data_IF_625112262602
#
_entry.id   IF_625112262602
#
_cell.length_a   1.000
_cell.length_b   1.000
_cell.length_c   1.000
_cell.angle_alpha   90.00
_cell.angle_beta   90.00
_cell.angle_gamma   90.00
#
_symmetry.space_group_name_H-M   'P 1'
#
loop_
_entity.id
_entity.type
_entity.pdbx_description
1 polymer ?
#
# COMPACT_ATOMS: atom_id res chain seq x y z
N UNK A 1 -42.64 0.15 37.99
CA UNK A 1 -43.02 1.49 37.35
C UNK A 1 -41.92 1.42 36.54
N UNK A 2 -43.05 1.77 35.15
CA UNK A 2 -42.30 1.85 33.63
C UNK A 2 -42.79 0.60 32.73
N UNK A 3 -44.24 1.13 31.93
CA UNK A 3 -44.40 0.75 30.80
C UNK A 3 -43.92 0.28 29.53
N UNK A 4 -43.87 -0.82 29.39
CA UNK A 4 -43.42 -1.01 27.67
C UNK A 4 -44.65 -1.18 26.81
N UNK A 5 -43.94 0.35 25.97
CA UNK A 5 -45.34 0.38 24.70
C UNK A 5 -44.92 -0.46 23.87
N UNK A 6 -45.87 -1.19 23.47
CA UNK A 6 -45.61 -2.40 22.04
C UNK A 6 -45.87 -1.40 21.00
N UNK A 7 -45.21 -0.88 20.14
CA UNK A 7 -45.26 -0.28 18.44
C UNK A 7 -46.41 -1.21 17.63
N UNK A 8 -47.16 -1.98 17.81
CA UNK A 8 -47.65 -2.84 16.32
C UNK A 8 -47.21 -2.36 14.93
N UNK A 9 -46.52 -3.51 14.14
CA UNK A 9 -46.01 -2.85 12.96
C UNK A 9 -47.62 -3.23 12.21
N UNK A 10 -48.18 -2.33 11.76
CA UNK A 10 -49.20 -2.61 10.61
C UNK A 10 -48.87 -2.96 9.24
N UNK A 11 -49.00 -4.10 9.28
CA UNK A 11 -48.96 -4.93 8.02
C UNK A 11 -50.28 -4.76 7.35
N UNK A 12 -50.20 -3.49 6.33
CA UNK A 12 -51.07 -4.00 5.46
C UNK A 12 -51.31 -4.96 4.44
N UNK A 13 -52.18 -5.66 4.71
CA UNK A 13 -52.51 -6.90 4.25
C UNK A 13 -53.45 -6.14 3.08
N UNK A 14 -53.74 -5.91 1.52
CA UNK A 14 -54.82 -5.92 0.95
C UNK A 14 -55.71 -6.92 0.93
N UNK A 15 -57.30 -6.38 1.43
CA UNK A 15 -58.41 -7.19 1.31
C UNK A 15 -58.77 -7.96 0.16
N UNK A 16 -58.21 -9.10 -0.30
CA UNK A 16 -58.05 -9.76 -1.72
C UNK A 16 -58.87 -11.46 -0.77
N UNK A 17 -59.79 -11.08 -0.20
CA UNK A 17 -60.53 -12.66 0.20
C UNK A 17 -61.61 -12.10 0.53
N UNK A 18 -62.90 -11.74 0.07
CA UNK A 18 -64.27 -12.23 0.38
C UNK A 18 -64.72 -11.51 -0.83
N UNK A 19 -65.16 -11.87 -2.00
CA UNK A 19 -66.18 -11.65 -2.77
C UNK A 19 -66.48 -12.82 -4.17
N UNK A 20 -66.09 -13.88 -3.70
CA UNK A 20 -66.23 -14.83 -5.10
C UNK A 20 -68.08 -15.61 -4.53
N UNK A 21 -68.85 -15.05 -3.93
CA UNK A 21 -70.48 -15.63 -4.40
C UNK A 21 -71.52 -14.45 -4.48
N UNK A 22 -71.94 -14.06 -5.71
CA UNK A 22 -73.01 -13.72 -6.41
C UNK A 22 -72.29 -12.89 -7.37
N UNK A 23 -73.97 -13.63 -8.28
CA UNK A 23 -73.63 -12.51 -9.79
C UNK A 23 -73.18 -13.34 -10.92
N UNK A 24 -73.76 -14.32 -11.52
CA UNK A 24 -73.77 -14.52 -12.81
C UNK A 24 -75.28 -13.75 -13.23
N UNK A 25 -74.83 -13.53 -14.73
CA UNK A 25 -75.87 -13.02 -14.99
C UNK A 25 -75.40 -11.63 -15.65
N UNK A 26 -74.77 -11.03 -16.56
CA UNK A 26 -75.18 -9.98 -17.64
C UNK A 26 -73.85 -10.25 -18.54
N UNK A 27 -73.64 -11.07 -19.82
CA UNK A 27 -72.86 -10.97 -20.52
C UNK A 27 -73.35 -10.07 -21.55
N UNK A 28 -72.18 -8.29 -21.73
CA UNK A 28 -72.47 -7.67 -22.42
C UNK A 28 -71.63 -6.18 -22.28
N UNK A 29 -70.64 -6.53 -21.40
CA UNK A 29 -69.52 -4.96 -21.54
C UNK A 29 -68.66 -5.48 -20.78
N UNK A 30 -67.52 -5.62 -21.12
CA UNK A 30 -66.15 -6.38 -20.05
C UNK A 30 -64.76 -5.84 -21.05
N UNK A 31 -65.08 -5.74 -22.46
CA UNK A 31 -63.90 -5.21 -23.20
C UNK A 31 -63.32 -4.06 -22.73
N UNK A 32 -63.97 -2.88 -22.78
CA UNK A 32 -63.58 -1.50 -22.38
C UNK A 32 -63.11 -0.95 -21.51
N UNK A 33 -63.32 -1.77 -20.27
CA UNK A 33 -63.53 -1.18 -18.73
C UNK A 33 -62.30 -1.94 -18.21
N UNK A 34 -61.41 -2.71 -18.91
CA UNK A 34 -60.71 -3.36 -18.49
C UNK A 34 -58.89 -2.85 -19.28
N UNK A 35 -59.34 -2.05 -20.43
CA UNK A 35 -58.58 -1.51 -20.96
C UNK A 35 -58.26 0.05 -20.21
N UNK A 36 -59.62 0.74 -19.90
CA UNK A 36 -59.39 1.95 -19.00
C UNK A 36 -58.74 1.93 -17.87
N UNK A 37 -59.12 1.03 -17.58
CA UNK A 37 -59.27 0.78 -15.38
C UNK A 37 -57.46 0.46 -15.71
N UNK A 38 -56.75 -0.22 -16.32
CA UNK A 38 -54.85 -0.60 -16.74
C UNK A 38 -54.91 0.92 -17.04
N UNK A 39 -55.49 1.27 -18.18
CA UNK A 39 -54.57 2.81 -18.68
C UNK A 39 -54.47 3.72 -17.16
N UNK A 40 -55.36 3.90 -16.64
CA UNK A 40 -54.90 4.48 -15.09
C UNK A 40 -54.67 4.62 -14.27
N UNK A 41 -54.45 2.86 -13.78
CA UNK A 41 -53.11 2.48 -12.99
C UNK A 41 -52.08 2.78 -13.73
N UNK A 42 -51.49 2.30 -14.67
CA UNK A 42 -50.47 2.96 -15.16
C UNK A 42 -50.01 4.05 -15.69
N UNK A 43 -50.91 4.94 -15.65
CA UNK A 43 -50.53 6.50 -15.50
C UNK A 43 -50.51 7.01 -14.00
N UNK A 44 -51.15 6.51 -13.19
CA UNK A 44 -50.80 6.46 -11.49
C UNK A 44 -49.74 6.31 -11.24
N UNK A 45 -49.44 5.00 -11.44
CA UNK A 45 -47.95 4.09 -11.50
C UNK A 45 -46.42 5.53 -12.12
N UNK A 46 -46.68 5.93 -13.20
CA UNK A 46 -46.00 6.91 -13.96
C UNK A 46 -45.54 8.32 -13.11
N UNK A 47 -47.05 8.75 -12.88
CA UNK A 47 -47.00 9.37 -11.87
C UNK A 47 -46.28 9.67 -10.57
N UNK A 48 -46.82 8.34 -9.71
CA UNK A 48 -45.93 7.97 -8.64
C UNK A 48 -44.15 7.93 -8.41
N UNK A 49 -44.20 7.07 -10.11
CA UNK A 49 -42.51 6.90 -10.30
C UNK A 49 -42.30 8.31 -10.34
N UNK A 50 -42.42 8.82 -11.07
CA UNK A 50 -41.90 10.19 -11.39
C UNK A 50 -41.80 10.75 -10.09
N UNK A 51 -42.38 11.32 -9.36
CA UNK A 51 -42.36 11.71 -7.99
C UNK A 51 -41.24 11.23 -7.32
N UNK A 52 -41.30 9.85 -7.07
CA UNK A 52 -40.36 8.98 -6.38
C UNK A 52 -38.65 9.48 -7.09
N UNK A 53 -38.22 9.32 -8.49
CA UNK A 53 -37.78 9.72 -9.07
C UNK A 53 -37.12 11.41 -9.21
N UNK A 54 -37.96 11.93 -9.11
CA UNK A 54 -37.60 13.59 -8.62
C UNK A 54 -37.54 13.93 -6.91
N UNK A 55 -37.66 12.96 -5.94
CA UNK A 55 -37.63 13.22 -4.64
C UNK A 55 -35.87 12.29 -4.62
N UNK A 56 -35.57 11.31 -5.08
CA UNK A 56 -34.03 10.84 -4.98
C UNK A 56 -33.09 11.78 -5.96
N UNK A 57 -33.82 12.06 -6.96
CA UNK A 57 -32.98 13.42 -7.61
C UNK A 57 -32.54 14.26 -6.95
N UNK A 58 -33.24 14.83 -5.86
CA UNK A 58 -32.88 15.93 -4.89
C UNK A 58 -32.20 15.65 -3.66
N UNK A 59 -32.07 14.29 -3.70
CA UNK A 59 -31.99 13.72 -2.33
C UNK A 59 -30.25 13.17 -2.61
N UNK A 60 -29.79 12.95 -3.72
CA UNK A 60 -28.34 12.92 -4.54
C UNK A 60 -28.10 14.36 -5.02
N UNK A 61 -28.39 15.18 -5.14
CA UNK A 61 -28.20 16.71 -5.65
C UNK A 61 -27.61 16.96 -4.06
N UNK A 62 -28.70 17.19 -3.31
CA UNK A 62 -28.21 17.87 -1.92
C UNK A 62 -27.15 16.98 -1.00
N UNK A 63 -26.80 15.77 -1.29
CA UNK A 63 -25.83 15.04 -0.95
C UNK A 63 -24.35 15.56 -1.63
N UNK A 64 -24.75 15.09 -3.01
CA UNK A 64 -23.80 15.46 -3.54
C UNK A 64 -23.02 17.20 -3.45
N UNK A 65 -23.78 17.98 -3.24
CA UNK A 65 -23.46 19.33 -2.82
C UNK A 65 -23.06 19.30 -1.69
N UNK A 66 -23.82 19.06 -0.20
CA UNK A 66 -23.08 18.51 0.89
C UNK A 66 -21.33 18.31 1.30
N UNK A 67 -21.43 16.95 0.04
CA UNK A 67 -20.18 16.42 0.11
C UNK A 67 -19.45 17.41 -0.65
N UNK A 68 -19.34 18.19 -1.34
CA UNK A 68 -18.57 19.25 -1.95
C UNK A 68 -18.46 20.26 -1.32
N UNK A 69 -19.48 20.84 -0.84
CA UNK A 69 -19.00 22.04 0.42
C UNK A 69 -17.98 21.12 1.88
N UNK A 70 -18.51 20.03 1.82
CA UNK A 70 -17.44 20.05 3.34
C UNK A 70 -15.63 19.48 2.66
N UNK A 71 -16.11 18.96 1.53
CA UNK A 71 -14.51 18.49 1.01
C UNK A 71 -14.13 19.94 1.09
N UNK A 72 -14.30 21.31 0.59
CA UNK A 72 -14.00 22.49 0.09
C UNK A 72 -13.63 23.11 1.18
N UNK A 73 -14.15 22.96 2.27
CA UNK A 73 -14.03 24.02 3.24
C UNK A 73 -12.55 23.89 3.71
N UNK A 74 -12.11 24.94 4.11
CA UNK A 74 -10.40 25.45 4.77
C UNK A 74 -10.28 24.45 5.65
N UNK A 75 -11.32 23.55 6.71
CA UNK A 75 -10.96 23.40 7.83
C UNK A 75 -10.84 21.76 7.61
N UNK A 76 -11.03 21.34 5.97
CA UNK A 76 -11.06 20.18 5.40
C UNK A 76 -9.86 19.28 5.74
N UNK A 77 -10.04 18.10 6.76
CA UNK A 77 -8.52 17.14 6.60
C UNK A 77 -7.70 17.18 5.40
N UNK A 78 -8.61 16.82 4.16
CA UNK A 78 -7.61 16.93 2.91
C UNK A 78 -6.62 18.33 2.97
N UNK A 79 -7.88 19.63 2.93
CA UNK A 79 -7.07 21.06 2.51
C UNK A 79 -5.65 21.09 3.12
N UNK A 80 -6.19 20.80 4.99
CA UNK A 80 -4.94 20.68 5.26
C UNK A 80 -3.88 19.78 5.50
N UNK A 81 -3.98 18.70 4.75
CA UNK A 81 -2.56 17.52 4.59
C UNK A 81 -1.90 18.26 3.27
N UNK A 82 -2.42 19.13 2.23
CA UNK A 82 -2.23 20.16 1.14
C UNK A 82 -1.54 20.94 1.66
N UNK A 83 -1.79 21.71 2.81
CA UNK A 83 -1.37 23.35 3.42
C UNK A 83 0.13 22.27 3.77
N UNK A 84 0.31 21.21 4.43
CA UNK A 84 1.52 20.84 5.13
C UNK A 84 2.45 20.36 4.29
N UNK A 85 1.97 19.96 3.08
CA UNK A 85 3.11 19.46 2.32
C UNK A 85 3.52 20.32 1.27
N UNK A 86 2.52 21.77 1.38
CA UNK A 86 3.55 22.67 0.93
C UNK A 86 4.23 23.56 1.31
N UNK A 87 3.96 23.46 3.11
CA UNK A 87 4.61 23.85 3.59
C UNK A 87 6.24 23.29 3.80
N UNK A 88 5.97 21.76 3.97
CA UNK A 88 7.05 21.10 3.58
C UNK A 88 8.35 21.48 2.54
N UNK A 89 7.58 21.36 1.46
CA UNK A 89 8.45 21.54 0.30
C UNK A 89 9.11 22.95 0.15
N UNK A 90 8.53 23.78 0.79
CA UNK A 90 9.19 25.64 0.99
C UNK A 90 10.02 25.20 2.01
N UNK A 91 10.03 24.36 3.27
CA UNK A 91 11.11 24.52 3.88
C UNK A 91 12.40 23.59 3.45
N UNK A 92 12.43 22.41 2.50
CA UNK A 92 12.73 21.74 1.79
C UNK A 92 13.77 23.00 1.19
N UNK A 93 12.68 23.86 0.19
CA UNK A 93 13.21 24.71 -0.87
C UNK A 93 14.31 26.14 -0.33
N UNK A 94 14.42 25.95 1.12
CA UNK A 94 15.07 27.04 1.70
C UNK A 94 15.75 26.22 2.66
N UNK A 95 16.01 25.24 2.69
CA UNK A 95 17.01 24.70 2.94
C UNK A 95 16.97 24.15 4.89
N UNK A 96 15.64 24.46 5.00
CA UNK A 96 15.09 23.89 6.68
C UNK A 96 14.87 22.75 6.41
N UNK A 97 15.93 21.27 6.45
CA UNK A 97 15.22 20.36 6.47
C UNK A 97 14.47 19.69 7.81
N UNK A 98 14.78 20.26 8.74
CA UNK A 98 14.12 19.76 10.02
C UNK A 98 12.77 19.98 9.90
N UNK A 99 12.03 21.61 9.51
CA UNK A 99 11.03 21.90 9.18
C UNK A 99 10.31 21.22 8.55
N UNK A 100 10.73 21.26 7.37
CA UNK A 100 10.07 20.15 6.39
C UNK A 100 9.79 18.65 6.77
N UNK A 101 10.67 17.53 7.51
CA UNK A 101 10.24 16.54 8.22
C UNK A 101 9.02 16.48 9.14
N UNK A 102 8.82 18.04 10.24
CA UNK A 102 8.02 17.97 10.81
C UNK A 102 6.36 18.65 10.44
N UNK A 103 6.33 19.54 8.85
CA UNK A 103 5.33 19.41 8.34
C UNK A 103 5.28 18.22 7.90
N UNK A 104 5.73 17.39 6.66
CA UNK A 104 5.59 16.04 6.41
C UNK A 104 4.60 15.06 7.83
N UNK A 105 5.11 15.66 8.96
CA UNK A 105 5.09 14.24 10.05
C UNK A 105 3.66 14.84 10.43
N UNK A 106 3.04 16.12 10.46
CA UNK A 106 1.68 16.47 10.80
C UNK A 106 1.08 16.26 8.98
N UNK A 107 1.11 15.78 8.22
CA UNK A 107 0.38 15.69 7.38
C UNK A 107 -0.01 14.05 7.42
N UNK A 108 1.08 13.28 7.57
CA UNK A 108 1.06 12.08 7.70
C UNK A 108 0.00 11.61 9.66
N UNK A 109 0.23 12.65 10.09
CA UNK A 109 -0.46 12.30 11.37
C UNK A 109 -2.25 12.65 11.05
N UNK A 110 -2.62 13.47 10.39
CA UNK A 110 -3.56 13.98 10.18
C UNK A 110 -4.27 12.95 9.13
N UNK A 111 -3.77 12.37 8.06
CA UNK A 111 -4.09 11.43 6.87
C UNK A 111 -4.70 10.05 8.07
N UNK A 112 -3.38 9.51 8.75
CA UNK A 112 -3.36 8.51 9.78
C UNK A 112 -4.84 8.57 10.83
N UNK A 113 -5.29 9.85 11.25
CA UNK A 113 -6.26 10.08 12.01
C UNK A 113 -7.49 9.97 11.67
N UNK A 114 -7.45 10.58 9.80
CA UNK A 114 -8.79 10.69 9.17
C UNK A 114 -9.24 8.94 8.74
N UNK A 115 -8.55 8.18 8.48
CA UNK A 115 -8.32 7.02 7.93
C UNK A 115 -7.09 6.40 8.31
N UNK A 116 -7.11 5.19 9.28
CA UNK A 116 -6.05 4.71 9.16
C UNK A 116 -5.65 3.49 8.14
N UNK A 117 -6.67 2.93 7.28
CA UNK A 117 -6.42 2.51 5.94
C UNK A 117 -6.44 3.07 4.40
N UNK A 118 -5.95 4.50 4.95
CA UNK A 118 -5.43 5.89 4.02
C UNK A 118 -4.19 5.67 2.71
N UNK A 119 -4.74 4.75 1.06
CA UNK A 119 -3.33 4.35 0.26
C UNK A 119 -2.51 5.84 0.60
N UNK A 120 -2.77 6.61 0.61
CA UNK A 120 -1.44 7.64 0.76
C UNK A 120 -0.47 7.78 2.18
N UNK A 121 -0.85 6.90 3.07
CA UNK A 121 -0.02 6.63 4.37
C UNK A 121 1.09 5.34 4.05
N UNK A 122 1.29 4.71 3.12
CA UNK A 122 2.48 4.47 2.94
C UNK A 122 3.57 5.51 2.00
N UNK A 123 3.05 6.52 1.22
CA UNK A 123 3.84 7.37 0.66
C UNK A 123 4.61 8.11 1.65
N UNK A 124 3.37 8.72 2.74
CA UNK A 124 3.66 9.68 3.59
C UNK A 124 4.65 9.10 4.46
N UNK A 125 4.58 7.87 5.11
CA UNK A 125 5.31 7.50 5.69
C UNK A 125 6.79 6.72 5.81
N UNK A 126 6.65 6.42 4.45
CA UNK A 126 8.41 6.21 3.55
C UNK A 126 8.67 7.71 3.13
N UNK A 127 7.65 8.91 2.89
CA UNK A 127 8.87 10.31 2.51
C UNK A 127 9.33 10.58 3.90
N UNK A 128 8.59 10.78 5.41
CA UNK A 128 9.20 11.18 6.86
C UNK A 128 10.43 9.87 7.19
N UNK A 129 10.21 9.03 6.74
CA UNK A 129 11.67 8.07 6.85
C UNK A 129 12.32 8.39 6.24
N UNK A 130 12.75 8.38 5.05
CA UNK A 130 13.57 8.89 4.10
C UNK A 130 14.48 10.52 4.40
N UNK A 131 13.20 11.22 5.22
CA UNK A 131 13.69 12.77 5.41
C UNK A 131 14.55 12.42 6.80
N UNK A 132 14.16 12.05 7.67
CA UNK A 132 15.02 11.32 8.87
C UNK A 132 16.28 10.61 8.48
N UNK A 133 16.67 9.84 7.66
CA UNK A 133 17.35 9.25 7.06
C UNK A 133 18.60 10.53 6.73
N UNK A 134 18.21 11.40 5.72
CA UNK A 134 18.82 12.92 5.51
C UNK A 134 19.33 13.51 6.50
N UNK A 135 18.85 13.67 7.78
CA UNK A 135 18.80 14.17 8.52
C UNK A 135 19.95 13.97 10.11
N UNK A 136 20.00 12.24 9.28
CA UNK A 136 21.26 11.20 10.29
C UNK A 136 20.19 10.63 11.27
N UNK A 137 18.87 10.59 11.25
CA UNK A 137 18.03 10.61 12.68
C UNK A 137 17.87 8.78 12.57
N UNK A 138 18.13 7.55 12.36
CA UNK A 138 18.31 6.74 11.73
C UNK A 138 17.56 6.22 12.48
N UNK A 139 17.23 6.05 14.05
CA UNK A 139 16.11 5.40 14.77
C UNK A 139 14.42 6.03 14.62
N UNK A 140 14.94 6.90 14.14
CA UNK A 140 13.48 7.69 13.69
C UNK A 140 12.87 7.33 11.80
N UNK A 141 13.70 7.00 11.22
CA UNK A 141 13.74 6.69 9.95
C UNK A 141 13.06 5.34 10.08
N UNK A 142 13.52 4.40 10.64
CA UNK A 142 13.64 2.90 10.97
C UNK A 142 11.97 2.73 11.36
N UNK A 143 11.50 3.63 12.50
CA UNK A 143 10.05 3.88 12.97
C UNK A 143 9.24 3.79 12.12
N UNK A 144 9.63 4.84 11.15
CA UNK A 144 8.78 5.33 9.96
C UNK A 144 8.77 4.61 8.48
N UNK A 145 9.97 3.72 8.23
CA UNK A 145 9.91 2.93 7.67
C UNK A 145 9.11 1.58 7.93
N UNK A 146 9.00 1.14 9.02
CA UNK A 146 8.13 0.30 9.52
C UNK A 146 6.70 0.38 9.53
N UNK A 147 6.17 1.45 9.83
CA UNK A 147 5.29 2.00 9.45
C UNK A 147 4.75 1.89 7.96
N UNK A 148 5.82 1.95 7.39
CA UNK A 148 5.20 2.59 5.94
C UNK A 148 5.02 1.16 5.02
N UNK A 149 5.86 0.30 5.80
CA UNK A 149 5.74 -1.49 5.31
C UNK A 149 4.24 -2.38 5.86
N UNK A 150 4.08 -1.27 7.05
CA UNK A 150 2.80 -2.03 7.55
C UNK A 150 1.54 -1.53 6.62
N UNK A 151 1.60 -0.56 6.07
CA UNK A 151 0.50 0.27 5.35
C UNK A 151 0.76 -0.14 3.37
N UNK A 152 1.80 -1.22 3.16
CA UNK A 152 1.97 -1.55 1.75
C UNK A 152 0.54 -2.46 1.72
N UNK A 153 -0.54 -3.04 1.95
CA UNK A 153 -1.82 -3.85 1.91
C UNK A 153 -2.70 -2.41 1.40
N UNK A 154 -2.92 -1.44 1.96
CA UNK A 154 -3.24 -0.38 0.89
C UNK A 154 -3.13 0.29 0.03
N UNK A 155 -1.95 0.50 -0.85
CA UNK A 155 -1.57 0.69 -1.45
C UNK A 155 -1.97 0.58 -3.00
N UNK A 156 -2.74 1.70 -3.40
CA UNK A 156 -3.51 1.76 -4.58
C UNK A 156 -2.72 0.55 -5.31
N UNK A 157 -3.27 0.05 -6.46
CA UNK A 157 -2.34 -1.04 -7.84
C UNK A 157 -3.21 -2.25 -7.44
N UNK A 158 -2.43 -2.89 -8.74
CA UNK A 158 -2.33 -4.57 -8.44
C UNK A 158 -1.50 -4.91 -7.45
N UNK A 159 -0.82 -6.54 -7.58
CA UNK A 159 -0.22 -7.23 -6.10
C UNK A 159 1.15 -6.83 -7.05
N UNK A 160 1.68 -7.01 -8.23
CA UNK A 160 3.00 -6.46 -8.71
C UNK A 160 4.08 -4.69 -8.27
N UNK A 161 3.17 -4.23 -7.50
CA UNK A 161 3.12 -2.30 -7.86
C UNK A 161 3.34 -2.97 -6.55
N UNK A 162 1.93 -3.36 -5.20
CA UNK A 162 2.60 -3.67 -4.14
C UNK A 162 3.51 -4.51 -3.82
N UNK A 163 4.35 -5.51 -4.37
CA UNK A 163 5.35 -5.80 -4.17
C UNK A 163 6.78 -5.36 -4.51
N UNK A 164 6.93 -4.70 -5.12
CA UNK A 164 7.54 -3.28 -5.62
C UNK A 164 7.76 -2.59 -3.89
N UNK A 165 6.67 -2.02 -3.54
CA UNK A 165 6.70 -1.29 -2.95
C UNK A 165 7.35 -1.91 -1.52
N UNK A 166 6.90 -3.24 -1.36
CA UNK A 166 7.32 -4.28 -0.40
C UNK A 166 8.69 -4.60 -0.36
N UNK A 167 9.24 -4.66 -1.30
CA UNK A 167 10.66 -5.32 -1.31
C UNK A 167 11.32 -3.47 -1.14
N UNK A 168 11.39 -2.70 -2.15
CA UNK A 168 11.97 -1.46 -1.53
C UNK A 168 11.83 -0.87 -0.15
N UNK A 169 10.84 -0.88 0.96
CA UNK A 169 10.70 -0.62 2.32
C UNK A 169 11.53 -1.86 2.78
N UNK A 170 11.41 -2.80 2.87
CA UNK A 170 12.68 -3.85 3.74
C UNK A 170 13.52 -3.58 3.30
N UNK A 171 14.34 -3.27 2.22
CA UNK A 171 15.74 -2.92 2.02
C UNK A 171 15.77 -1.75 2.59
N UNK A 172 15.03 -0.64 2.58
CA UNK A 172 15.15 0.51 3.62
C UNK A 172 15.27 -0.01 4.96
N UNK A 173 14.57 -0.48 5.27
CA UNK A 173 14.61 -1.13 7.15
C UNK A 173 15.90 -1.45 7.02
N UNK A 174 16.16 -2.72 6.38
CA UNK A 174 17.30 -3.66 6.46
C UNK A 174 18.85 -2.34 6.45
N UNK A 175 18.77 -1.11 5.49
CA UNK A 175 19.84 -0.34 5.50
C UNK A 175 20.06 0.44 7.17
N UNK A 176 18.50 0.88 7.65
CA UNK A 176 18.15 1.72 8.64
C UNK A 176 18.92 1.11 9.92
N UNK A 177 18.49 -0.32 9.64
CA UNK A 177 18.82 -1.15 10.97
C UNK A 177 20.51 -1.29 11.33
N UNK A 178 21.55 -1.17 9.56
CA UNK A 178 22.44 -1.22 9.76
C UNK A 178 23.12 -0.34 10.21
N UNK A 179 22.81 0.88 10.14
CA UNK A 179 23.00 2.00 10.38
C UNK A 179 22.97 2.58 12.25
N UNK A 180 22.37 1.89 12.63
CA UNK A 180 22.23 1.58 14.01
C UNK A 180 22.99 0.33 14.72
N UNK A 181 23.20 -0.77 13.76
CA UNK A 181 24.65 -1.37 14.17
C UNK A 181 23.65 -3.02 14.53
N UNK A 182 22.19 -2.70 14.32
CA UNK A 182 21.45 -4.10 14.70
C UNK A 182 21.80 -4.67 13.28
N UNK A 183 22.79 -5.65 12.81
CA UNK A 183 22.92 -6.53 11.91
C UNK A 183 22.49 -7.33 11.42
N UNK A 184 21.71 -8.29 12.85
CA UNK A 184 20.74 -9.32 12.70
C UNK A 184 19.46 -8.86 12.14
N UNK A 185 18.67 -7.95 13.05
CA UNK A 185 17.65 -7.47 12.10
C UNK A 185 17.82 -6.80 10.63
N UNK A 186 19.18 -6.71 10.45
CA UNK A 186 19.22 -6.05 8.48
C UNK A 186 18.93 -7.23 7.95
N UNK A 187 19.92 -8.53 8.13
CA UNK A 187 19.60 -9.05 7.76
C UNK A 187 18.27 -10.06 7.49
N UNK A 188 17.55 -10.32 8.31
CA UNK A 188 16.10 -10.73 8.68
C UNK A 188 15.41 -9.60 7.38
N UNK A 189 15.93 -8.57 7.25
CA UNK A 189 14.94 -7.91 6.11
C UNK A 189 15.23 -8.03 4.76
N UNK A 190 16.23 -7.99 4.99
CA UNK A 190 17.31 -8.39 2.86
C UNK A 190 16.34 -9.54 2.86
N UNK A 191 16.79 -10.85 3.53
CA UNK A 191 16.27 -11.68 3.19
C UNK A 191 14.47 -11.91 2.90
N UNK A 192 13.94 -11.02 3.93
CA UNK A 192 12.50 -11.00 3.45
C UNK A 192 12.04 -10.28 1.84
N UNK A 193 12.80 -9.29 2.02
CA UNK A 193 12.88 -8.55 0.71
C UNK A 193 13.36 -9.61 -0.54
N UNK A 194 14.10 -10.73 -0.40
CA UNK A 194 14.34 -11.35 -1.29
C UNK A 194 13.30 -12.49 -1.74
N UNK A 195 12.63 -12.95 -0.49
CA UNK A 195 11.63 -13.80 -0.20
C UNK A 195 10.46 -13.07 -0.86
N UNK A 196 9.92 -11.61 -0.59
CA UNK A 196 9.10 -11.23 -1.73
C UNK A 196 9.65 -11.50 -3.73
N UNK A 197 10.34 -11.16 -3.89
CA UNK A 197 10.94 -11.53 -4.86
C UNK A 197 10.77 -13.09 -5.95
N UNK A 198 10.91 -13.44 -5.06
CA UNK A 198 11.14 -15.15 -5.11
C UNK A 198 9.82 -15.44 -5.34
N UNK A 199 8.74 -15.31 -4.13
CA UNK A 199 7.28 -15.76 -4.51
C UNK A 199 6.93 -14.74 -6.11
N UNK A 200 7.04 -13.76 -6.32
CA UNK A 200 6.55 -12.88 -7.47
C UNK A 200 7.14 -13.86 -8.79
N UNK A 201 8.23 -14.17 -8.91
CA UNK A 201 9.33 -15.23 -9.93
C UNK A 201 8.22 -16.45 -9.85
N UNK A 202 7.83 -17.19 -8.97
CA UNK A 202 8.04 -18.37 -8.55
C UNK A 202 6.28 -18.34 -9.31
N UNK A 203 5.54 -17.16 -8.86
CA UNK A 203 3.80 -17.03 -9.55
C UNK A 203 4.06 -16.78 -11.21
N UNK A 204 5.26 -16.44 -11.64
CA UNK A 204 5.31 -15.82 -12.80
C UNK A 204 4.72 -17.18 -13.81
N UNK A 205 5.23 -18.57 -13.57
CA UNK A 205 4.89 -20.05 -14.32
C UNK A 205 4.99 -19.41 -16.28
N UNK A 206 6.04 -18.70 -16.72
CA UNK A 206 6.11 -18.52 -18.35
C UNK A 206 7.90 -18.37 -18.19
N UNK A 207 8.33 -18.97 -19.48
CA UNK A 207 9.58 -18.17 -19.88
C UNK A 207 9.75 -16.91 -20.51
N UNK A 208 8.55 -16.81 -21.15
CA UNK A 208 8.52 -15.12 -21.70
C UNK A 208 8.60 -14.41 -20.57
N UNK A 209 8.69 -13.94 -19.51
CA UNK A 209 8.32 -13.11 -18.31
C UNK A 209 8.59 -11.75 -18.92
N UNK A 210 7.72 -10.92 -19.19
CA UNK A 210 7.66 -9.70 -19.07
C UNK A 210 8.40 -8.66 -17.61
N UNK A 211 9.73 -8.07 -18.72
CA UNK A 211 11.07 -7.55 -16.82
C UNK A 211 9.78 -6.34 -16.58
N UNK A 212 9.79 -6.64 -15.27
CA UNK A 212 8.60 -5.93 -14.18
C UNK A 212 9.65 -5.22 -13.44
N UNK A 213 9.15 -3.76 -12.63
CA UNK A 213 9.95 -2.56 -11.70
C UNK A 213 10.76 -3.73 -10.91
N UNK A 214 10.26 -4.55 -10.26
CA UNK A 214 10.78 -5.72 -9.35
C UNK A 214 11.83 -6.40 -9.70
N UNK A 215 12.37 -6.34 -11.01
CA UNK A 215 13.44 -7.16 -11.70
C UNK A 215 14.43 -5.99 -11.16
N UNK A 216 14.56 -4.89 -11.92
CA UNK A 216 15.13 -3.87 -11.48
C UNK A 216 15.49 -3.44 -10.54
N UNK A 217 15.12 -3.49 -9.23
CA UNK A 217 14.67 -3.53 -8.15
C UNK A 217 15.72 -4.39 -7.03
N UNK A 218 15.72 -5.74 -7.21
CA UNK A 218 16.22 -7.22 -6.75
C UNK A 218 17.64 -6.91 -6.63
N UNK A 219 18.47 -6.42 -7.74
CA UNK A 219 19.77 -6.63 -7.56
C UNK A 219 20.76 -5.26 -6.97
N UNK A 220 19.76 -4.25 -6.59
CA UNK A 220 20.37 -3.54 -5.50
C UNK A 220 20.38 -3.73 -3.99
N UNK A 221 19.40 -4.63 -3.94
CA UNK A 221 18.59 -5.43 -2.38
C UNK A 221 20.07 -6.37 -2.52
N UNK A 222 20.21 -7.41 -2.95
CA UNK A 222 21.22 -7.97 -3.10
C UNK A 222 22.38 -7.13 -3.15
N UNK A 223 22.89 -6.33 -3.84
CA UNK A 223 23.99 -5.65 -4.05
C UNK A 223 23.91 -4.84 -2.15
N UNK A 224 23.26 -4.68 -1.76
CA UNK A 224 23.48 -4.10 -0.17
C UNK A 224 23.38 -4.83 0.58
N UNK A 225 22.72 -6.28 0.17
CA UNK A 225 23.05 -7.04 1.44
C UNK A 225 24.53 -7.97 1.11
N UNK A 226 25.03 -8.10 -0.12
CA UNK A 226 26.29 -8.19 -0.05
C UNK A 226 27.69 -7.27 0.63
N UNK A 227 27.38 -6.25 0.32
CA UNK A 227 28.05 -5.52 1.13
C UNK A 227 28.20 -5.74 3.00
N UNK A 228 26.27 -6.07 3.30
CA UNK A 228 26.78 -6.32 4.50
C UNK A 228 27.78 -7.56 4.85
N UNK A 229 27.41 -8.58 4.26
CA UNK A 229 28.04 -9.57 5.04
C UNK A 229 29.72 -9.81 4.36
N UNK A 230 30.11 -8.41 3.53
CA UNK A 230 31.63 -8.46 3.34
C UNK A 230 31.95 -7.62 4.93
N UNK A 231 31.18 -6.57 5.00
CA UNK A 231 31.71 -5.98 6.69
C UNK A 231 31.59 -7.40 8.01
N UNK A 232 30.71 -8.34 7.98
CA UNK A 232 30.77 -9.22 9.12
C UNK A 232 31.76 -10.57 8.44
N UNK A 233 32.51 -10.29 7.46
CA UNK A 233 33.44 -11.25 6.55
C UNK A 233 33.15 -12.89 6.03
N UNK A 234 32.04 -12.53 5.82
CA UNK A 234 31.01 -13.92 5.69
C UNK A 234 31.04 -13.90 3.85
N UNK A 235 32.11 -13.92 3.37
CA UNK A 235 32.77 -13.72 2.05
C UNK A 235 31.85 -14.80 1.49
N UNK A 236 31.81 -16.18 1.48
CA UNK A 236 31.26 -17.21 0.85
C UNK A 236 29.76 -16.71 1.03
N UNK A 237 29.01 -16.42 1.77
CA UNK A 237 27.47 -15.66 1.57
C UNK A 237 27.33 -14.63 0.94
N UNK A 238 28.73 -13.37 1.26
CA UNK A 238 28.52 -12.09 0.04
C UNK A 238 28.52 -12.49 -1.15
N UNK A 239 29.49 -13.69 -1.65
CA UNK A 239 30.18 -14.09 -3.21
C UNK A 239 28.88 -15.02 -3.75
N UNK A 240 27.69 -16.08 -3.14
CA UNK A 240 26.66 -16.20 -3.10
C UNK A 240 25.69 -15.18 -4.12
N UNK A 241 25.29 -13.88 -2.69
CA UNK A 241 24.54 -13.16 -3.17
C UNK A 241 24.90 -11.77 -4.34
N UNK A 242 26.27 -11.46 -3.98
CA UNK A 242 26.64 -10.81 -5.24
C UNK A 242 26.17 -11.40 -6.66
N UNK A 243 26.85 -13.00 -6.86
CA UNK A 243 27.12 -13.36 -8.10
C UNK A 243 25.48 -13.53 -8.58
N UNK A 244 24.62 -13.38 -7.67
CA UNK A 244 23.14 -13.65 -7.96
C UNK A 244 22.47 -12.14 -8.55
N UNK A 245 23.14 -11.46 -7.93
CA UNK A 245 22.97 -9.87 -8.25
C UNK A 245 23.07 -9.48 -9.64
N UNK A 246 24.55 -9.64 -9.69
CA UNK A 246 25.38 -9.72 -11.30
C UNK A 246 24.40 -10.56 -12.45
N UNK A 247 24.25 -11.58 -12.23
CA UNK A 247 22.90 -12.57 -12.99
C UNK A 247 22.11 -11.37 -13.37
N UNK A 248 21.38 -11.05 -12.21
CA UNK A 248 19.92 -10.34 -12.58
C UNK A 248 20.08 -9.15 -12.96
N UNK A 249 21.46 -8.64 -13.06
CA UNK A 249 21.66 -7.29 -13.13
C UNK A 249 21.67 -6.71 -14.69
N UNK A 250 21.45 -7.48 -15.88
CA UNK A 250 21.71 -7.61 -17.21
C UNK A 250 20.89 -6.24 -17.85
N UNK A 251 19.77 -5.83 -17.40
CA UNK A 251 18.64 -5.02 -17.70
C UNK A 251 19.19 -3.62 -16.49
N UNK A 252 20.43 -3.58 -15.97
CA UNK A 252 20.41 -2.02 -15.59
C UNK A 252 21.72 -1.66 -16.35
N UNK A 253 22.24 -0.21 -16.01
CA UNK A 253 23.12 0.79 -16.81
C UNK A 253 24.53 0.12 -16.31
N UNK A 254 25.32 0.08 -17.65
CA UNK A 254 26.35 -0.69 -17.31
C UNK A 254 27.30 0.09 -15.72
N UNK A 255 27.02 1.29 -15.59
CA UNK A 255 27.61 1.67 -14.49
C UNK A 255 26.79 1.25 -13.05
N UNK A 256 25.66 0.24 -12.69
CA UNK A 256 25.51 -0.48 -11.29
C UNK A 256 25.92 -1.91 -11.75
N UNK A 257 26.10 -2.34 -13.04
CA UNK A 257 26.42 -3.65 -13.16
C UNK A 257 28.43 -3.96 -12.84
N UNK A 258 29.03 -2.40 -13.37
CA UNK A 258 30.79 -2.35 -12.69
C UNK A 258 30.80 -2.16 -11.09
N UNK A 259 29.57 -2.04 -10.58
CA UNK A 259 29.54 -1.44 -9.32
C UNK A 259 29.33 -2.98 -8.62
N UNK A 260 28.74 -3.68 -8.62
CA UNK A 260 28.27 -5.53 -8.64
C UNK A 260 30.01 -6.11 -9.10
N UNK A 261 30.60 -5.99 -9.89
CA UNK A 261 31.42 -6.43 -10.45
C UNK A 261 32.90 -6.06 -9.62
N UNK A 262 32.52 -4.89 -9.54
CA UNK A 262 34.16 -4.17 -8.71
C UNK A 262 33.84 -4.95 -7.03
N UNK A 263 32.57 -5.16 -6.43
CA UNK A 263 32.23 -5.89 -5.08
C UNK A 263 32.20 -6.83 -4.93
N UNK A 264 31.88 -7.82 -5.83
CA UNK A 264 32.46 -9.34 -6.18
C UNK A 264 33.89 -9.57 -6.74
N UNK A 265 34.57 -8.66 -7.45
CA UNK A 265 36.10 -9.06 -6.83
C UNK A 265 36.74 -8.58 -5.51
N UNK A 266 36.71 -7.69 -4.79
CA UNK A 266 37.17 -7.55 -3.71
C UNK A 266 36.78 -8.54 -2.90
N UNK A 267 35.67 -9.68 -2.93
CA UNK A 267 35.28 -10.63 -2.28
C UNK A 267 36.38 -11.35 -2.59
N UNK A 268 36.44 -12.15 -3.61
CA UNK A 268 37.46 -12.55 -4.03
C UNK A 268 39.08 -12.38 -3.56
N UNK A 269 39.38 -11.03 -3.60
CA UNK A 269 40.71 -10.69 -2.81
C UNK A 269 40.73 -10.72 -1.35
N UNK A 270 39.45 -10.17 -0.79
CA UNK A 270 39.54 -10.76 0.87
C UNK A 270 39.58 -12.08 1.29
N UNK A 271 38.75 -12.86 0.58
CA UNK A 271 38.88 -14.29 1.28
C UNK A 271 40.01 -14.89 0.98
N UNK A 272 40.77 -14.60 -0.44
CA UNK A 272 42.51 -15.47 -0.46
C UNK A 272 43.58 -15.09 0.96
N UNK A 273 43.07 -13.42 0.24
CA UNK A 273 44.33 -12.67 2.14
C UNK A 273 43.93 -13.81 3.58
N UNK A 274 42.56 -13.68 3.91
CA UNK A 274 42.14 -14.38 4.90
C UNK A 274 42.16 -16.07 5.24
N UNK A 275 43.04 -16.69 4.34
CA UNK A 275 43.15 -17.91 4.20
C UNK A 275 44.75 -18.30 4.57
N UNK A 276 45.70 -17.40 4.23
CA UNK A 276 47.28 -17.67 4.74
C UNK A 276 47.50 -17.46 6.20
N UNK A 277 46.84 -17.07 7.46
CA UNK A 277 47.07 -16.93 8.46
C UNK A 277 46.84 -18.43 9.49
N UNK A 278 47.13 -18.95 9.36
CA UNK A 278 46.48 -20.50 9.67
C UNK A 278 47.88 -21.57 9.69
N UNK A 279 49.27 -21.49 8.85
CA UNK A 279 49.93 -22.11 9.10
C UNK A 279 51.29 -21.29 8.81
N UNK A 280 51.85 -21.76 10.45
CA UNK A 280 53.10 -22.05 10.81
C UNK A 280 53.27 -21.45 12.35
N UNK A 281 52.47 -22.10 13.13
CA UNK A 281 53.30 -22.67 14.86
C UNK A 281 53.97 -23.63 13.97
N UNK A 282 55.13 -23.53 13.67
CA UNK A 282 56.47 -24.54 14.65
C UNK A 282 56.50 -24.95 15.68
N UNK A 283 56.18 -25.42 16.12
CA UNK A 283 56.41 -26.11 18.30
C UNK A 283 57.74 -26.72 17.64
N UNK A 284 58.96 -26.22 18.03
CA UNK A 284 60.15 -26.95 18.30
C UNK A 284 59.63 -27.68 19.63
N UNK A 285 60.21 -28.97 19.41
CA UNK A 285 60.52 -29.77 20.37
C UNK A 285 61.88 -28.88 21.38
N UNK A 286 61.75 -29.06 22.82
CA UNK A 286 62.94 -29.06 23.53
C UNK A 286 62.92 -30.43 23.85
N UNK A 287 64.54 -30.89 23.58
CA UNK A 287 65.50 -31.95 24.30
C UNK A 287 65.28 -32.42 25.62
#
# INVERSE_FOLDING_TARGET
MIARLAIAQRSHRPAASRAVAAMGSSLGHRSRFSSSAHELLKRDFKRWARREAAVLAILLTAGVTGVYFYQHRDSAPSQQVTRQLDLAAKCAQAGDREAAVRHTVQAYSITKATNAQDRHLFELAFAVAAQYETLGKASSATRYYLDALHHVPFVRGDDDVRAVDRLVVLDRIAQSYQDIGEQRAAENYYRQAIEVYDRVIEARQSEDAELKQIDLEIPVVLYNYGQQLLHLKRWDDARQVLSRARHLAAPLSIEHRLRIDRLLRSVDDESEDGGDNHGTEEQAAPA
#
